data_IF_923264021082
#
_entry.id   IF_923264021082
#
_cell.length_a   1.000
_cell.length_b   1.000
_cell.length_c   1.000
_cell.angle_alpha   90.00
_cell.angle_beta   90.00
_cell.angle_gamma   90.00
#
_symmetry.space_group_name_H-M   'P 1'
#
loop_
_entity.id
_entity.type
_entity.pdbx_description
1 polymer ?
#
# COMPACT_ATOMS: atom_id res chain seq x y z
N UNK A 1 6.25 35.61 -3.95
CA UNK A 1 6.99 34.52 -3.44
C UNK A 1 5.50 33.48 -2.72
N UNK A 2 5.15 32.61 -3.29
CA UNK A 2 4.87 31.25 -2.97
C UNK A 2 5.44 29.88 -3.34
N UNK A 3 5.95 29.08 -2.54
CA UNK A 3 6.74 28.25 -2.64
C UNK A 3 5.91 26.99 -2.84
N UNK A 4 5.78 26.76 -4.02
CA UNK A 4 4.71 25.54 -4.52
C UNK A 4 5.07 24.32 -3.44
N UNK A 5 4.06 23.80 -2.97
CA UNK A 5 5.08 22.67 -2.26
C UNK A 5 5.25 21.49 -2.95
N UNK A 6 6.41 20.70 -2.74
CA UNK A 6 6.94 20.03 -4.04
C UNK A 6 5.81 18.94 -4.31
N UNK A 7 5.85 18.14 -5.52
CA UNK A 7 5.07 16.96 -6.10
C UNK A 7 6.43 16.41 -5.12
N UNK A 8 5.68 15.11 -4.32
CA UNK A 8 6.19 14.43 -4.08
C UNK A 8 6.56 13.29 -5.74
N UNK A 9 7.35 13.29 -5.95
CA UNK A 9 8.16 12.87 -7.62
C UNK A 9 8.52 11.38 -7.48
N UNK A 10 8.77 11.23 -6.00
CA UNK A 10 9.68 9.64 -6.07
C UNK A 10 9.38 8.85 -4.48
N UNK A 11 8.53 8.21 -4.40
CA UNK A 11 8.34 6.91 -3.66
C UNK A 11 9.20 5.99 -3.97
N UNK A 12 10.40 6.20 -3.37
CA UNK A 12 11.65 4.83 -3.77
C UNK A 12 11.21 3.36 -2.46
N UNK A 13 10.30 3.64 -1.85
CA UNK A 13 9.54 2.43 -1.20
C UNK A 13 9.16 1.80 -2.17
N UNK A 14 8.43 0.66 -1.87
CA UNK A 14 7.44 -0.22 -2.33
C UNK A 14 6.46 0.26 -1.79
N UNK A 15 5.39 0.45 -2.72
CA UNK A 15 3.75 0.52 -1.87
C UNK A 15 3.13 0.15 -2.73
N UNK A 16 1.87 -0.90 -1.71
CA UNK A 16 0.90 -1.58 -2.14
C UNK A 16 -0.32 -0.97 -2.11
N UNK A 17 -1.02 -1.18 -3.04
CA UNK A 17 -2.60 -0.47 -3.61
C UNK A 17 -3.78 -1.15 -3.24
N UNK A 18 -4.52 -0.80 -2.13
CA UNK A 18 -5.60 -2.06 -1.56
C UNK A 18 -6.95 -0.82 -1.46
N UNK A 19 -7.69 -2.00 -1.68
CA UNK A 19 -8.86 -1.26 -0.61
C UNK A 19 -9.39 -1.07 0.59
N UNK A 20 -9.56 -0.06 1.02
CA UNK A 20 -9.17 0.44 1.74
C UNK A 20 -10.64 0.33 3.15
N UNK A 21 -10.99 -1.25 3.23
CA UNK A 21 -11.92 -1.54 3.79
C UNK A 21 -11.50 -2.02 5.35
N UNK A 22 -10.57 -2.14 5.45
CA UNK A 22 -9.51 -2.32 6.91
C UNK A 22 -9.40 -1.78 8.21
N UNK A 23 -9.73 -0.39 7.67
CA UNK A 23 -9.70 0.59 8.52
C UNK A 23 -7.49 0.58 8.73
N UNK A 24 -7.02 0.92 7.31
CA UNK A 24 -5.41 0.94 7.75
C UNK A 24 -5.02 1.64 8.45
N UNK A 25 -4.31 1.96 9.36
CA UNK A 25 -3.19 3.04 10.05
C UNK A 25 -1.54 2.71 9.65
N UNK A 26 -0.95 3.96 9.58
CA UNK A 26 0.29 4.05 9.70
C UNK A 26 0.80 3.66 11.10
N UNK A 27 2.18 2.07 11.36
CA UNK A 27 2.17 1.10 12.38
C UNK A 27 1.55 0.38 12.42
N UNK A 28 0.60 -0.81 11.17
CA UNK A 28 0.13 -1.34 11.73
C UNK A 28 1.01 -2.49 10.51
N UNK A 29 0.80 -3.89 10.61
CA UNK A 29 1.53 -4.74 10.29
C UNK A 29 0.88 -5.67 9.17
N UNK A 30 1.24 -5.70 7.94
CA UNK A 30 0.52 -6.50 6.79
C UNK A 30 1.85 -7.78 7.06
N UNK A 31 0.69 -8.92 6.80
CA UNK A 31 0.71 -10.58 6.71
C UNK A 31 1.00 -10.73 5.34
N UNK A 32 1.81 -10.54 4.36
CA UNK A 32 1.21 -11.28 2.95
C UNK A 32 1.72 -12.38 2.60
N UNK A 33 0.59 -13.37 2.45
CA UNK A 33 0.78 -14.81 2.23
C UNK A 33 0.86 -14.64 0.67
N UNK A 34 2.09 -15.45 0.12
CA UNK A 34 2.57 -15.58 -1.20
C UNK A 34 1.33 -16.75 -1.62
N UNK A 35 0.81 -16.86 -3.04
CA UNK A 35 0.01 -17.75 -3.18
C UNK A 35 0.54 -17.73 -4.32
N UNK A 36 -0.12 -19.60 -5.69
CA UNK A 36 0.83 -20.03 -6.42
C UNK A 36 -0.85 -19.67 -7.82
N UNK A 37 -0.26 -19.04 -8.62
CA UNK A 37 -1.35 -18.39 -9.58
C UNK A 37 -1.82 -19.55 -10.51
N UNK A 38 -0.92 -20.36 -10.56
CA UNK A 38 -1.57 -22.40 -11.19
C UNK A 38 -2.38 -22.61 -10.30
N UNK A 39 -2.05 -22.91 -9.45
CA UNK A 39 -3.28 -22.71 -8.62
C UNK A 39 -4.26 -22.61 -7.88
N UNK A 40 -4.94 -21.69 -8.48
CA UNK A 40 -6.39 -21.08 -7.93
C UNK A 40 -6.09 -20.22 -6.57
N UNK A 41 -4.72 -19.81 -6.50
CA UNK A 41 -4.16 -18.75 -5.55
C UNK A 41 -3.90 -19.43 -4.20
N UNK A 42 -3.61 -20.69 -4.17
CA UNK A 42 -3.57 -21.45 -3.06
C UNK A 42 -2.22 -20.97 -2.68
N UNK A 43 -2.30 -20.65 -0.96
CA UNK A 43 -1.14 -20.61 -0.34
C UNK A 43 0.12 -21.38 -0.85
N UNK A 44 1.62 -20.91 -1.22
CA UNK A 44 2.54 -21.98 -0.76
C UNK A 44 3.07 -22.01 0.60
N UNK A 45 2.71 -21.36 1.42
CA UNK A 45 3.47 -21.71 2.66
C UNK A 45 4.40 -20.40 3.27
N UNK A 46 4.63 -19.44 1.90
CA UNK A 46 5.54 -18.24 2.34
C UNK A 46 4.97 -17.36 2.95
N UNK A 47 5.66 -16.28 4.02
CA UNK A 47 5.06 -15.38 4.44
C UNK A 47 6.02 -14.23 4.59
N UNK A 48 5.51 -12.85 4.08
CA UNK A 48 6.51 -11.82 4.13
C UNK A 48 5.47 -10.77 5.46
N UNK A 49 6.30 -9.79 6.34
CA UNK A 49 5.88 -9.16 6.79
C UNK A 49 6.05 -8.17 6.70
N UNK A 50 5.07 -6.56 6.69
CA UNK A 50 5.54 -5.49 6.81
C UNK A 50 5.36 -4.33 7.55
N UNK A 51 5.58 -3.22 7.79
CA UNK A 51 4.92 -2.19 8.63
C UNK A 51 5.05 -0.92 7.56
N UNK A 52 3.40 -0.86 7.70
CA UNK A 52 2.95 0.78 7.43
C UNK A 52 3.31 1.97 7.51
N UNK A 53 4.08 2.33 6.80
CA UNK A 53 5.43 3.41 7.14
C UNK A 53 4.28 4.86 6.92
N UNK A 54 3.36 4.75 5.53
CA UNK A 54 2.85 6.13 5.44
C UNK A 54 1.18 5.60 4.28
N UNK A 55 0.27 5.91 4.09
CA UNK A 55 -0.80 5.97 3.52
C UNK A 55 -1.25 6.91 3.05
N UNK A 56 -1.43 6.44 1.54
CA UNK A 56 -1.96 8.01 0.32
C UNK A 56 -3.48 7.37 0.36
N UNK A 57 -4.34 8.27 0.82
CA UNK A 57 -5.83 8.32 0.26
C UNK A 57 -5.63 9.56 -0.46
N UNK A 58 -6.89 9.59 -1.58
CA UNK A 58 -7.60 11.22 -2.29
C UNK A 58 -7.64 10.34 -3.78
N UNK A 59 -8.47 10.66 -4.38
CA UNK A 59 -8.62 10.84 -5.92
C UNK A 59 -7.54 12.30 -6.69
N UNK A 60 -7.14 13.31 -5.87
CA UNK A 60 -6.66 14.27 -6.29
C UNK A 60 -4.97 13.58 -7.09
N UNK A 61 -4.78 12.38 -6.09
CA UNK A 61 -3.49 11.45 -6.18
C UNK A 61 -3.60 10.38 -7.60
N UNK A 62 -4.55 10.77 -7.80
CA UNK A 62 -5.60 9.17 -8.68
C UNK A 62 -5.87 7.84 -8.10
N UNK A 63 -6.18 8.28 -6.72
CA UNK A 63 -6.63 6.75 -6.05
C UNK A 63 -7.92 6.89 -5.92
N UNK A 64 -8.53 5.90 -6.67
CA UNK A 64 -9.94 5.79 -6.51
C UNK A 64 -10.99 5.38 -5.33
N UNK A 65 -11.59 6.21 -5.17
CA UNK A 65 -12.44 6.07 -3.72
C UNK A 65 -12.34 4.90 -3.30
N UNK A 66 -12.57 4.55 -1.84
CA UNK A 66 -12.48 3.35 -1.45
C UNK A 66 -11.22 2.50 -1.44
N UNK A 67 -10.36 3.08 -2.31
CA UNK A 67 -8.72 2.78 -2.33
C UNK A 67 -7.63 3.21 -1.55
N UNK A 68 -6.60 2.62 -1.27
CA UNK A 68 -5.90 3.54 -0.63
C UNK A 68 -4.05 2.38 -1.23
N UNK A 69 -2.95 3.73 -1.39
CA UNK A 69 -1.89 3.39 -1.33
C UNK A 69 -1.19 2.88 -0.31
N UNK A 70 -0.58 1.80 0.30
CA UNK A 70 0.07 1.73 1.53
C UNK A 70 1.98 1.57 1.38
N UNK A 71 2.28 2.67 1.89
CA UNK A 71 3.94 2.31 2.17
C UNK A 71 3.99 1.01 2.96
N UNK A 72 5.47 0.52 2.51
CA UNK A 72 5.45 -0.83 3.35
C UNK A 72 7.06 -1.05 3.56
N UNK A 73 7.43 -1.36 4.96
CA UNK A 73 8.84 -1.53 4.90
C UNK A 73 9.08 -2.65 5.81
#
# INVERSE_FOLDING_TARGET
MISNPGFLTKFEETGEMRKDDRGFEVGDNLRLVEVDPDKNLEPTGRVARYKITYILRSEQWGILPEYAILAIK
#
